data_IF_091023802696
#
_entry.id   IF_091023802696
#
_cell.length_a   1.000
_cell.length_b   1.000
_cell.length_c   1.000
_cell.angle_alpha   90.00
_cell.angle_beta   90.00
_cell.angle_gamma   90.00
#
_symmetry.space_group_name_H-M   'P 1'
#
loop_
_entity.id
_entity.type
_entity.pdbx_description
1 polymer ?
#
# COMPACT_ATOMS: atom_id res chain seq x y z
N UNK A 1 -13.40 -26.81 -74.18
CA UNK A 1 -12.35 -26.04 -74.40
C UNK A 1 -12.01 -25.36 -73.42
N UNK A 2 -10.25 -25.02 -72.86
CA UNK A 2 -9.51 -25.62 -71.91
C UNK A 2 -9.79 -25.30 -70.87
N UNK A 3 -9.48 -26.37 -69.82
CA UNK A 3 -8.38 -26.51 -68.80
C UNK A 3 -7.78 -25.82 -68.26
N UNK A 4 -7.35 -25.50 -66.60
CA UNK A 4 -6.71 -26.43 -65.87
C UNK A 4 -5.96 -25.34 -64.74
N UNK A 5 -5.76 -25.60 -63.28
CA UNK A 5 -5.31 -27.07 -62.87
C UNK A 5 -5.44 -27.15 -61.38
N UNK A 6 -5.41 -28.71 -60.86
CA UNK A 6 -5.06 -28.47 -59.50
C UNK A 6 -3.87 -27.83 -58.97
N UNK A 7 -3.26 -27.63 -57.53
CA UNK A 7 -2.46 -28.01 -57.17
C UNK A 7 -2.65 -28.26 -55.32
N UNK A 8 -2.52 -29.52 -54.47
CA UNK A 8 -2.54 -29.11 -53.15
C UNK A 8 -0.73 -28.97 -52.41
N UNK A 9 -0.70 -28.22 -51.49
CA UNK A 9 0.24 -27.90 -50.81
C UNK A 9 0.89 -29.27 -49.55
N UNK A 10 1.66 -29.55 -49.42
CA UNK A 10 2.09 -30.33 -48.24
C UNK A 10 2.42 -29.41 -46.85
N UNK A 11 2.57 -30.71 -45.64
CA UNK A 11 2.90 -30.48 -44.51
C UNK A 11 4.49 -29.43 -43.69
N UNK A 12 4.50 -29.42 -43.11
CA UNK A 12 5.09 -28.97 -41.85
C UNK A 12 6.76 -28.47 -42.06
N UNK A 13 6.53 -27.52 -40.71
CA UNK A 13 8.40 -26.61 -40.75
C UNK A 13 7.87 -26.29 -39.41
N UNK A 14 8.67 -26.79 -38.47
CA UNK A 14 8.82 -26.48 -36.89
C UNK A 14 9.15 -24.50 -36.73
N UNK A 15 8.54 -23.72 -36.14
CA UNK A 15 8.88 -22.97 -35.84
C UNK A 15 9.87 -22.71 -34.77
N UNK A 16 11.01 -22.64 -34.80
CA UNK A 16 12.00 -21.98 -33.77
C UNK A 16 11.66 -21.00 -32.96
N UNK A 17 11.42 -21.65 -31.81
CA UNK A 17 11.02 -20.74 -30.28
C UNK A 17 12.36 -20.11 -30.00
N UNK A 18 12.66 -19.02 -29.70
CA UNK A 18 13.66 -18.10 -29.62
C UNK A 18 13.52 -18.19 -28.36
N UNK A 19 14.30 -18.88 -27.21
CA UNK A 19 14.32 -19.02 -25.91
C UNK A 19 15.53 -17.74 -25.52
N UNK A 20 14.37 -16.70 -25.11
CA UNK A 20 15.08 -15.25 -23.93
C UNK A 20 16.13 -16.16 -23.11
N UNK A 21 16.84 -15.77 -23.24
CA UNK A 21 18.09 -16.28 -21.90
C UNK A 21 17.36 -15.63 -20.68
N UNK A 22 17.31 -16.68 -19.24
CA UNK A 22 16.91 -16.14 -18.05
C UNK A 22 17.88 -14.89 -17.89
N UNK A 23 17.26 -13.56 -17.50
CA UNK A 23 17.82 -12.17 -17.24
C UNK A 23 18.45 -13.10 -15.68
N UNK A 24 19.30 -12.71 -15.30
CA UNK A 24 19.93 -13.22 -14.07
C UNK A 24 19.59 -12.04 -13.00
N UNK A 25 19.00 -12.74 -12.08
CA UNK A 25 18.36 -11.73 -11.12
C UNK A 25 19.63 -10.68 -10.86
N UNK A 26 20.71 -10.32 -10.63
CA UNK A 26 21.37 -9.78 -10.36
C UNK A 26 21.11 -8.02 -11.78
N UNK A 27 20.73 -8.52 -12.60
CA UNK A 27 20.34 -7.31 -13.67
C UNK A 27 18.90 -6.71 -13.41
N UNK A 28 18.09 -7.51 -12.80
CA UNK A 28 16.88 -7.21 -12.09
C UNK A 28 16.68 -6.38 -11.34
N UNK A 29 17.59 -6.49 -10.20
CA UNK A 29 18.21 -5.80 -9.20
C UNK A 29 18.53 -4.27 -9.47
N UNK A 30 19.47 -4.20 -10.65
CA UNK A 30 20.54 -3.05 -11.21
C UNK A 30 19.43 -2.63 -11.71
N UNK A 31 18.62 -2.98 -12.34
CA UNK A 31 17.35 -2.08 -13.21
C UNK A 31 16.66 -1.55 -11.62
N UNK A 32 15.87 -2.12 -10.65
CA UNK A 32 15.37 -1.37 -9.48
C UNK A 32 16.07 -0.25 -9.05
N UNK A 33 17.64 -0.55 -8.92
CA UNK A 33 18.50 0.72 -8.39
C UNK A 33 19.03 1.75 -9.65
N UNK A 34 18.68 2.43 -10.44
CA UNK A 34 18.91 3.29 -11.50
C UNK A 34 17.83 4.21 -11.74
N UNK A 35 16.85 4.72 -11.01
CA UNK A 35 16.21 6.25 -11.00
C UNK A 35 16.98 6.66 -10.98
N UNK A 36 17.53 7.18 -12.52
CA UNK A 36 17.87 8.50 -12.37
C UNK A 36 16.84 9.68 -12.08
N UNK A 37 17.27 9.96 -10.51
CA UNK A 37 16.67 11.07 -10.13
C UNK A 37 16.84 12.04 -10.77
N UNK A 38 15.66 12.79 -11.70
CA UNK A 38 15.37 14.10 -12.26
C UNK A 38 16.15 14.99 -11.46
N UNK A 39 16.92 15.55 -11.18
CA UNK A 39 17.59 16.34 -10.53
C UNK A 39 16.80 18.04 -10.12
N UNK A 40 15.99 17.95 -11.32
CA UNK A 40 14.76 19.23 -11.47
C UNK A 40 13.93 19.06 -10.55
N UNK A 41 13.15 17.93 -10.12
CA UNK A 41 11.75 17.68 -9.07
C UNK A 41 12.17 17.45 -7.85
N UNK A 42 13.70 17.25 -7.59
CA UNK A 42 14.82 17.36 -6.11
C UNK A 42 14.48 18.61 -5.62
N UNK A 43 14.77 19.52 -7.04
CA UNK A 43 14.48 21.13 -6.53
C UNK A 43 13.61 21.71 -5.95
N UNK A 44 12.82 21.19 -6.24
CA UNK A 44 11.25 21.53 -5.47
C UNK A 44 11.07 20.80 -4.16
N UNK A 45 11.93 19.59 -3.98
CA UNK A 45 11.65 18.93 -3.00
C UNK A 45 12.70 19.41 -2.21
N UNK A 46 13.99 20.26 -2.63
CA UNK A 46 15.15 20.45 -2.00
C UNK A 46 15.08 21.72 -1.18
N UNK A 47 14.30 22.64 -1.99
CA UNK A 47 13.69 24.03 -1.69
C UNK A 47 13.09 24.04 -0.72
N UNK A 48 12.01 23.57 -0.97
CA UNK A 48 10.65 22.95 0.15
C UNK A 48 11.07 22.49 1.70
N UNK A 49 12.65 21.59 1.92
CA UNK A 49 13.04 20.68 3.04
C UNK A 49 13.49 22.22 3.49
N UNK A 50 14.46 23.63 2.85
CA UNK A 50 15.44 24.29 3.01
C UNK A 50 14.20 25.60 3.93
N UNK A 51 13.43 25.64 3.46
CA UNK A 51 12.64 26.65 4.17
C UNK A 51 10.99 26.92 4.75
N UNK A 52 10.37 25.21 5.02
CA UNK A 52 9.43 24.47 5.96
C UNK A 52 9.89 25.15 7.28
N UNK A 53 9.16 26.57 8.02
CA UNK A 53 9.06 26.45 9.31
C UNK A 53 8.10 26.33 9.56
N UNK A 54 7.80 25.24 10.38
CA UNK A 54 6.15 25.12 10.69
C UNK A 54 6.34 25.88 11.57
N UNK A 55 4.85 26.87 11.62
CA UNK A 55 4.15 28.11 12.52
C UNK A 55 3.12 27.10 13.18
N UNK A 56 3.60 26.79 14.35
CA UNK A 56 2.85 25.74 15.46
C UNK A 56 1.61 26.25 15.56
N UNK A 57 1.46 27.85 15.50
CA UNK A 57 0.73 28.27 16.24
C UNK A 57 -1.16 27.69 15.41
N UNK A 58 -0.77 27.63 13.94
CA UNK A 58 -1.66 26.88 12.93
C UNK A 58 -2.19 26.10 13.65
N UNK A 59 -1.73 25.29 14.53
CA UNK A 59 -2.41 23.98 14.64
C UNK A 59 -3.20 24.28 16.55
N UNK A 60 -3.30 25.53 17.04
CA UNK A 60 -4.32 25.86 17.59
C UNK A 60 -4.97 27.26 17.37
N UNK A 61 -5.00 27.78 16.21
CA UNK A 61 -5.40 28.77 15.54
C UNK A 61 -7.10 28.77 15.64
N UNK A 62 -7.61 29.29 16.57
CA UNK A 62 -9.45 29.68 16.31
C UNK A 62 -9.99 29.33 15.08
N UNK A 63 -9.31 30.23 14.20
CA UNK A 63 -9.58 30.70 12.46
C UNK A 63 -9.90 29.04 11.87
N UNK A 64 -9.01 28.24 12.46
CA UNK A 64 -9.14 26.95 12.06
C UNK A 64 -10.08 26.09 12.60
N UNK A 65 -10.79 26.41 13.42
CA UNK A 65 -11.54 25.85 14.54
C UNK A 65 -13.08 25.66 13.97
N UNK A 66 -13.87 24.89 12.98
CA UNK A 66 -14.69 24.43 11.99
C UNK A 66 -14.30 23.69 11.24
N UNK A 67 -15.43 22.81 10.43
CA UNK A 67 -14.98 21.95 9.54
C UNK A 67 -15.51 23.13 8.32
N UNK A 68 -15.78 24.16 8.54
CA UNK A 68 -16.48 25.27 7.28
C UNK A 68 -17.36 24.15 6.41
N UNK A 69 -18.38 23.48 6.87
CA UNK A 69 -19.16 22.21 6.73
C UNK A 69 -18.56 21.60 5.63
N UNK A 70 -17.09 21.40 5.45
CA UNK A 70 -16.67 19.95 4.84
C UNK A 70 -16.79 18.38 5.44
N UNK A 71 -16.81 18.53 6.51
CA UNK A 71 -17.03 17.29 7.24
C UNK A 71 -18.12 16.95 7.62
N UNK A 72 -18.91 15.97 7.49
CA UNK A 72 -20.33 15.23 7.56
C UNK A 72 -20.33 14.43 8.39
N UNK A 73 -20.75 14.64 9.49
CA UNK A 73 -21.48 13.31 10.52
C UNK A 73 -22.22 12.27 10.13
N UNK A 74 -21.57 11.34 10.26
CA UNK A 74 -22.91 9.97 9.40
C UNK A 74 -23.00 9.49 10.18
N UNK A 75 -24.18 8.37 10.47
CA UNK A 75 -24.16 7.09 11.02
C UNK A 75 -23.49 5.80 10.24
N UNK A 76 -23.34 4.88 10.51
CA UNK A 76 -22.15 3.90 10.09
C UNK A 76 -23.02 3.44 8.78
N UNK A 77 -24.47 3.11 9.22
CA UNK A 77 -25.34 2.33 7.99
C UNK A 77 -25.80 3.43 7.01
N UNK A 78 -25.27 4.70 6.84
CA UNK A 78 -25.77 5.46 5.85
C UNK A 78 -24.74 5.86 4.78
N UNK A 79 -24.06 4.87 5.01
CA UNK A 79 -22.67 4.18 4.08
C UNK A 79 -23.07 3.36 2.58
N UNK A 80 -23.58 3.70 1.86
CA UNK A 80 -24.24 3.04 0.95
C UNK A 80 -23.82 3.42 -0.50
N UNK A 81 -24.72 2.31 -1.03
CA UNK A 81 -24.19 2.67 -2.62
C UNK A 81 -24.99 3.75 -3.32
N UNK A 82 -26.51 3.93 -2.31
CA UNK A 82 -27.09 4.69 -2.95
C UNK A 82 -26.86 6.25 -2.61
N UNK A 83 -26.20 6.33 -1.19
CA UNK A 83 -25.39 7.73 -1.24
C UNK A 83 -24.36 7.77 -2.20
N UNK A 84 -23.47 6.73 -2.13
CA UNK A 84 -22.62 7.13 -3.31
C UNK A 84 -23.15 7.58 -4.85
N UNK A 85 -23.92 6.82 -5.74
CA UNK A 85 -24.81 7.56 -6.75
C UNK A 85 -25.09 8.35 -6.79
N UNK A 86 -25.77 9.16 -5.37
CA UNK A 86 -26.16 10.49 -5.22
C UNK A 86 -25.29 11.69 -5.10
N UNK A 87 -24.45 11.19 -3.82
CA UNK A 87 -22.83 12.60 -3.77
C UNK A 87 -22.07 12.04 -4.64
N UNK A 88 -21.74 10.94 -4.60
CA UNK A 88 -20.43 10.44 -5.50
C UNK A 88 -19.27 10.76 -4.86
N UNK A 89 -19.51 10.68 -3.33
CA UNK A 89 -18.41 10.68 -2.10
C UNK A 89 -17.32 12.13 -1.99
N UNK A 90 -18.12 13.20 -2.67
CA UNK A 90 -17.78 14.62 -2.88
C UNK A 90 -17.16 15.33 -1.50
N UNK A 91 -17.85 14.92 -0.20
CA UNK A 91 -17.87 14.98 1.19
C UNK A 91 -17.10 14.47 2.03
N UNK A 92 -16.66 15.12 3.36
CA UNK A 92 -15.61 14.32 3.91
C UNK A 92 -16.87 13.67 4.96
N UNK A 93 -16.92 12.68 5.18
CA UNK A 93 -17.36 11.74 6.17
C UNK A 93 -17.09 11.39 7.45
N UNK A 94 -17.07 11.49 8.28
CA UNK A 94 -17.25 11.52 9.81
C UNK A 94 -17.99 10.33 10.52
N UNK A 95 -17.62 9.24 11.25
CA UNK A 95 -18.04 8.37 11.74
C UNK A 95 -17.73 8.17 13.28
N UNK A 96 -18.75 8.08 14.10
CA UNK A 96 -18.27 7.84 15.38
C UNK A 96 -17.86 6.73 15.53
N UNK A 97 -18.50 5.33 14.83
CA UNK A 97 -18.16 4.10 15.02
C UNK A 97 -17.89 3.55 13.59
N UNK A 98 -17.15 2.31 12.97
CA UNK A 98 -16.86 2.22 11.91
C UNK A 98 -18.08 1.49 11.24
N UNK A 99 -17.68 2.06 10.06
CA UNK A 99 -19.00 1.87 9.01
C UNK A 99 -19.19 0.65 8.63
N UNK A 100 -20.91 0.33 7.85
CA UNK A 100 -20.59 -0.74 7.75
C UNK A 100 -19.76 -1.49 6.95
N UNK A 101 -19.64 -3.55 7.70
CA UNK A 101 -18.71 -4.07 6.93
C UNK A 101 -17.27 -3.71 6.78
N UNK A 102 -16.87 -2.82 7.90
CA UNK A 102 -15.68 -2.41 8.31
C UNK A 102 -14.81 -3.41 9.76
N UNK A 103 -13.86 -3.81 9.39
CA UNK A 103 -13.18 -4.55 10.65
C UNK A 103 -12.35 -4.01 11.19
N UNK A 104 -11.58 -3.38 12.12
CA UNK A 104 -10.77 -3.28 12.85
C UNK A 104 -10.53 -3.40 14.19
N UNK A 105 -9.15 -3.97 14.09
CA UNK A 105 -8.45 -4.36 15.56
C UNK A 105 -9.18 -4.21 17.03
N UNK A 106 -8.89 -4.59 17.93
CA UNK A 106 -9.64 -4.02 19.26
C UNK A 106 -8.86 -3.03 20.05
N UNK A 107 -10.22 -2.03 20.73
CA UNK A 107 -9.33 -0.46 20.81
C UNK A 107 -8.14 -0.61 21.48
N UNK A 108 -7.85 -2.12 22.24
CA UNK A 108 -6.38 -2.34 23.10
C UNK A 108 -5.15 -2.40 22.45
N UNK A 109 -5.11 -2.88 21.15
CA UNK A 109 -4.88 -3.32 19.93
C UNK A 109 -3.38 -2.24 20.10
N UNK A 110 -1.88 -2.75 20.35
CA UNK A 110 -0.82 -1.51 20.28
C UNK A 110 0.19 -2.43 19.39
N UNK A 111 0.82 -1.27 19.15
CA UNK A 111 2.11 -1.60 18.44
C UNK A 111 2.46 -2.67 18.46
N UNK A 112 2.94 -2.87 19.53
CA UNK A 112 3.57 -4.60 19.86
C UNK A 112 2.92 -5.36 19.33
N UNK A 113 1.54 -5.02 19.55
CA UNK A 113 0.35 -6.28 18.38
C UNK A 113 0.64 -6.22 17.49
N UNK A 114 0.71 -5.48 16.32
CA UNK A 114 0.99 -5.10 14.97
C UNK A 114 3.07 -6.08 14.97
N UNK A 115 4.07 -5.36 15.33
CA UNK A 115 5.27 -5.96 15.54
C UNK A 115 4.78 -8.01 15.91
N UNK A 116 4.34 -8.34 16.27
CA UNK A 116 3.91 -9.34 16.98
C UNK A 116 3.24 -10.60 15.39
N UNK A 117 2.38 -10.12 15.08
CA UNK A 117 1.95 -10.29 13.90
C UNK A 117 2.85 -10.35 12.53
N UNK A 118 2.99 -9.33 12.08
CA UNK A 118 3.75 -8.74 10.90
C UNK A 118 4.76 -9.55 10.92
N UNK A 119 5.52 -9.41 12.12
CA UNK A 119 7.15 -9.85 12.09
C UNK A 119 7.97 -8.89 12.37
N UNK A 120 8.83 -8.83 13.53
CA UNK A 120 9.30 -7.74 13.98
C UNK A 120 11.16 -7.32 12.85
N UNK A 121 11.13 -7.97 12.49
CA UNK A 121 12.63 -8.21 10.76
C UNK A 121 11.93 -7.75 10.21
N UNK A 122 10.61 -7.96 10.19
CA UNK A 122 9.69 -7.41 8.31
C UNK A 122 10.07 -5.64 8.63
N UNK A 123 11.05 -5.50 7.09
CA UNK A 123 11.39 -3.73 6.69
C UNK A 123 10.24 -3.20 6.43
N UNK A 124 9.69 -1.92 7.12
CA UNK A 124 8.74 -0.50 6.88
C UNK A 124 9.61 0.26 6.48
N UNK A 125 8.67 1.18 5.27
CA UNK A 125 9.12 2.36 5.16
C UNK A 125 8.31 3.08 6.46
N UNK A 126 9.40 4.46 6.68
CA UNK A 126 9.06 5.60 8.15
C UNK A 126 9.73 6.87 7.45
N UNK A 127 9.18 8.03 8.08
CA UNK A 127 9.52 9.03 7.78
C UNK A 127 9.55 9.87 9.13
N UNK A 128 10.66 10.07 8.93
CA UNK A 128 11.23 11.97 9.67
C UNK A 128 10.31 12.92 9.47
N UNK A 129 9.25 13.16 10.13
CA UNK A 129 8.47 14.51 10.36
C UNK A 129 9.35 15.64 10.21
N UNK A 130 10.62 15.55 10.41
CA UNK A 130 11.55 17.00 10.55
C UNK A 130 11.96 17.25 9.58
N UNK A 131 12.56 16.30 9.08
CA UNK A 131 13.30 16.25 7.15
C UNK A 131 13.01 16.22 6.40
N UNK A 132 11.59 15.49 6.48
CA UNK A 132 10.82 14.81 5.58
C UNK A 132 11.08 13.70 4.68
N UNK A 133 12.56 13.21 5.07
CA UNK A 133 13.16 11.94 4.68
C UNK A 133 12.62 10.82 4.82
N UNK A 134 12.60 9.87 4.15
CA UNK A 134 12.19 8.42 4.56
C UNK A 134 13.06 7.72 4.74
N UNK A 135 13.32 6.62 5.62
CA UNK A 135 14.12 5.43 6.04
C UNK A 135 13.40 4.14 5.91
N UNK A 136 14.38 3.09 5.73
CA UNK A 136 13.77 1.87 6.42
C UNK A 136 14.37 1.05 7.31
N UNK A 137 13.51 0.18 8.58
CA UNK A 137 14.07 -0.32 9.44
C UNK A 137 13.24 -1.21 9.42
N UNK A 138 13.54 -2.22 10.47
CA UNK A 138 12.31 -3.52 10.77
C UNK A 138 11.69 -2.24 12.00
N UNK A 139 10.49 -3.55 12.21
CA UNK A 139 9.85 -2.42 12.95
C UNK A 139 9.39 -3.19 14.40
N UNK A 140 10.53 -3.86 14.53
CA UNK A 140 10.92 -4.02 16.04
C UNK A 140 11.35 -2.80 16.72
N UNK A 141 12.42 -1.86 15.72
CA UNK A 141 13.42 -0.59 15.71
C UNK A 141 12.17 0.14 16.20
N UNK A 142 10.80 0.46 15.46
CA UNK A 142 9.66 1.57 15.44
C UNK A 142 9.34 1.35 16.89
N UNK A 143 8.99 -0.14 17.06
CA UNK A 143 8.39 -0.41 18.60
C UNK A 143 9.09 -0.17 19.95
N UNK A 144 11.10 -0.21 19.59
CA UNK A 144 11.57 0.27 20.66
C UNK A 144 11.44 1.70 19.95
N UNK A 145 11.32 2.84 19.26
CA UNK A 145 11.20 4.01 18.95
C UNK A 145 10.04 4.65 19.75
N UNK A 146 8.68 3.57 19.47
CA UNK A 146 7.48 4.95 20.37
C UNK A 146 7.88 4.39 21.87
N UNK A 147 8.62 3.11 22.78
CA UNK A 147 8.88 3.19 23.58
C UNK A 147 9.69 3.85 24.66
N UNK A 148 10.79 4.74 23.94
CA UNK A 148 11.66 5.54 24.02
C UNK A 148 10.46 7.39 24.80
N UNK A 149 10.82 7.30 25.82
CA UNK A 149 10.54 8.27 26.26
C UNK A 149 10.72 9.65 25.42
N UNK A 150 9.49 10.39 25.06
CA UNK A 150 9.78 11.63 24.24
C UNK A 150 10.80 12.87 23.98
N UNK A 151 11.34 13.38 25.50
CA UNK A 151 12.41 13.52 25.13
C UNK A 151 13.71 12.96 24.49
N UNK A 152 13.96 11.42 25.02
CA UNK A 152 14.91 10.52 24.57
C UNK A 152 14.52 10.45 22.98
N UNK A 153 13.85 10.77 22.06
CA UNK A 153 13.45 10.35 20.83
C UNK A 153 13.92 10.45 19.93
N UNK A 154 15.11 9.91 19.14
CA UNK A 154 15.53 10.84 18.04
C UNK A 154 14.61 11.31 16.77
N UNK A 155 14.30 12.08 16.99
CA UNK A 155 13.63 12.70 15.91
C UNK A 155 12.04 12.38 15.66
N UNK A 156 10.86 12.55 14.94
CA UNK A 156 9.75 12.39 14.94
C UNK A 156 9.36 11.52 13.82
N UNK A 157 9.37 10.23 14.32
CA UNK A 157 9.01 9.30 13.27
C UNK A 157 7.42 8.77 13.00
N UNK A 158 7.31 8.72 11.92
CA UNK A 158 5.60 8.36 11.46
C UNK A 158 6.05 7.04 10.27
N UNK A 159 4.75 6.79 10.45
CA UNK A 159 4.57 5.24 10.04
C UNK A 159 3.26 5.52 9.17
N UNK A 160 3.30 6.05 7.82
CA UNK A 160 1.94 5.84 7.18
C UNK A 160 1.97 5.21 5.61
N UNK A 161 2.80 4.51 4.88
CA UNK A 161 2.99 3.75 4.24
C UNK A 161 3.31 2.48 4.48
N UNK A 162 3.02 2.24 5.11
CA UNK A 162 2.45 0.72 5.89
C UNK A 162 1.41 0.13 5.06
N UNK A 163 1.47 -1.25 4.66
CA UNK A 163 1.04 -2.30 3.82
C UNK A 163 0.88 -3.30 4.74
N UNK A 164 -0.58 -3.45 4.79
CA UNK A 164 -0.33 -4.92 6.22
C UNK A 164 -1.25 -6.46 4.98
N UNK A 165 -1.95 -5.88 3.98
CA UNK A 165 -2.66 -7.45 3.22
C UNK A 165 -1.23 -8.00 2.47
N UNK A 166 -0.08 -8.23 2.89
CA UNK A 166 0.48 -9.33 2.66
C UNK A 166 1.33 -10.15 3.93
N UNK A 167 0.54 -9.78 5.26
CA UNK A 167 1.08 -10.35 6.88
C UNK A 167 -0.01 -10.75 6.74
N UNK A 168 -0.21 -11.37 8.67
CA UNK A 168 -0.87 -11.72 9.01
C UNK A 168 -2.06 -11.17 9.29
N UNK A 169 -2.20 -9.80 9.40
CA UNK A 169 -3.08 -8.81 9.55
C UNK A 169 -4.26 -8.76 8.51
N UNK A 170 -4.24 -9.27 7.59
CA UNK A 170 -5.35 -9.15 6.33
C UNK A 170 -6.18 -9.86 7.00
N UNK A 171 -6.60 -10.94 8.06
CA UNK A 171 -7.76 -11.09 8.78
C UNK A 171 -8.37 -10.05 9.82
N UNK A 172 -7.76 -9.40 9.84
CA UNK A 172 -8.29 -8.18 11.17
C UNK A 172 -8.58 -6.70 10.71
N UNK A 173 -8.31 -6.85 9.89
CA UNK A 173 -8.60 -5.26 8.91
C UNK A 173 -9.55 -5.86 7.47
N UNK A 174 -10.49 -4.84 7.66
CA UNK A 174 -11.53 -5.29 5.98
C UNK A 174 -11.59 -3.65 5.99
N UNK A 175 -11.80 -2.87 4.84
CA UNK A 175 -12.56 -2.01 4.38
C UNK A 175 -13.85 -1.69 4.50
N UNK A 176 -14.45 -0.40 4.82
CA UNK A 176 -16.05 -0.69 4.59
C UNK A 176 -16.65 -1.08 3.75
N UNK A 177 -17.95 -1.93 3.26
CA UNK A 177 -18.35 -2.71 2.69
C UNK A 177 -18.73 -1.85 0.93
N UNK A 178 -19.68 -0.78 1.45
CA UNK A 178 -19.01 0.38 -0.18
C UNK A 178 -18.14 0.47 -0.57
N UNK A 179 -16.83 0.69 0.04
CA UNK A 179 -15.49 1.05 -0.27
C UNK A 179 -14.57 -0.21 -1.13
N UNK A 180 -15.36 -1.32 -0.51
CA UNK A 180 -14.89 -2.57 -1.50
C UNK A 180 -15.85 -2.92 -2.96
N UNK A 181 -16.64 -2.67 -2.54
CA UNK A 181 -18.13 -2.64 -3.62
C UNK A 181 -17.36 -1.57 -4.95
N UNK A 182 -16.89 -0.44 -4.63
CA UNK A 182 -16.85 0.61 -5.49
C UNK A 182 -15.20 0.79 -6.20
N UNK A 183 -14.32 0.26 -5.25
CA UNK A 183 -12.80 -0.02 -5.07
C UNK A 183 -12.62 -0.57 -6.63
N UNK A 184 -11.85 0.04 -7.26
CA UNK A 184 -11.34 0.02 -8.77
C UNK A 184 -10.54 -1.09 -8.75
N UNK A 185 -9.39 -1.73 -8.04
CA UNK A 185 -8.36 -3.01 -7.87
C UNK A 185 -9.54 -4.05 -7.54
N UNK A 186 -10.15 -4.18 -6.07
CA UNK A 186 -11.27 -5.14 -6.02
C UNK A 186 -12.07 -5.78 -7.32
N UNK A 187 -12.39 -4.72 -8.32
CA UNK A 187 -13.15 -5.00 -9.67
C UNK A 187 -12.16 -5.13 -10.52
N UNK A 188 -10.95 -5.16 -10.65
CA UNK A 188 -9.96 -5.23 -11.93
C UNK A 188 -10.07 -7.02 -12.27
N UNK A 189 -10.15 -7.28 -13.39
CA UNK A 189 -10.11 -8.57 -13.88
C UNK A 189 -9.16 -9.30 -13.32
N UNK A 190 -9.29 -10.76 -12.97
CA UNK A 190 -9.00 -11.79 -11.80
C UNK A 190 -7.35 -12.43 -12.57
N UNK A 191 -7.57 -12.51 -13.66
CA UNK A 191 -6.37 -12.96 -14.74
C UNK A 191 -5.30 -12.10 -14.34
N UNK A 192 -5.53 -10.42 -13.86
CA UNK A 192 -4.06 -9.97 -13.88
C UNK A 192 -4.10 -9.88 -12.19
N UNK A 193 -4.93 -10.09 -11.79
CA UNK A 193 -4.74 -9.86 -9.87
C UNK A 193 -4.03 -11.52 -9.74
N UNK A 194 -3.63 -11.53 -10.53
CA UNK A 194 -2.91 -13.20 -9.73
C UNK A 194 -1.85 -12.65 -8.69
N UNK A 195 -1.90 -13.33 -7.80
CA UNK A 195 -1.04 -12.82 -6.78
C UNK A 195 0.47 -13.54 -6.77
N UNK A 196 1.41 -12.77 -7.67
CA UNK A 196 2.85 -13.19 -7.63
C UNK A 196 3.34 -11.99 -6.79
N UNK A 197 3.51 -12.49 -5.38
CA UNK A 197 4.28 -11.67 -4.36
C UNK A 197 4.83 -12.66 -3.66
N UNK A 198 5.78 -13.57 -4.22
CA UNK A 198 6.96 -14.35 -3.72
C UNK A 198 7.95 -13.45 -3.03
N UNK A 199 7.80 -13.54 -1.91
CA UNK A 199 9.05 -12.86 -1.07
C UNK A 199 9.48 -14.31 -0.24
N UNK A 200 11.13 -14.28 -0.69
CA UNK A 200 11.64 -14.96 -0.02
C UNK A 200 11.76 -16.60 0.15
N UNK A 201 12.44 -17.73 -0.34
CA UNK A 201 12.40 -18.81 0.19
C UNK A 201 11.85 -19.41 1.69
N UNK A 202 11.82 -18.44 2.59
CA UNK A 202 11.97 -18.79 3.52
C UNK A 202 10.44 -19.15 4.44
N UNK A 203 9.81 -18.58 3.85
CA UNK A 203 8.37 -18.99 4.34
C UNK A 203 7.47 -20.32 3.80
N UNK A 204 8.42 -21.21 3.44
CA UNK A 204 8.09 -22.70 3.03
C UNK A 204 7.49 -23.40 4.32
N UNK A 205 8.07 -23.08 5.34
CA UNK A 205 8.14 -23.77 6.59
C UNK A 205 6.87 -23.74 7.30
N UNK A 206 5.79 -22.83 7.11
CA UNK A 206 4.58 -22.66 7.95
C UNK A 206 3.76 -23.39 6.76
N UNK A 207 3.74 -23.94 5.86
CA UNK A 207 2.93 -24.54 4.91
C UNK A 207 2.80 -25.94 4.56
N UNK A 208 4.24 -26.61 6.09
CA UNK A 208 3.88 -27.92 5.68
C UNK A 208 3.32 -28.58 7.13
N UNK A 209 2.67 -28.04 7.96
CA UNK A 209 1.84 -28.16 9.42
C UNK A 209 1.00 -28.45 9.30
N UNK A 210 0.04 -28.21 8.47
CA UNK A 210 -1.57 -28.37 8.64
C UNK A 210 -1.84 -29.61 7.65
N UNK A 211 -1.36 -30.76 7.62
CA UNK A 211 -2.14 -32.16 7.52
C UNK A 211 -1.45 -32.91 8.49
N UNK A 212 -2.41 -33.41 9.44
CA UNK A 212 -3.13 -34.74 9.85
C UNK A 212 -4.47 -34.26 10.11
#
# INVERSE_FOLDING_TARGET
TPTRASTSSPDGAPTRRVARAPVSSSKRLKMMVREKKNAKDDLVKTKLRKTTQFDKNKLVDEKYEGDGGMVHKMKPEELTEELYYKDGLKNVYLFDDPPTGMKVPPRDFTPLNVMQIIGGKREFVFHDSKTQKSFTTGFTDFVKYLRTPRNDRNGINNAISTEVSGTGMIDMVQAPALVRQIDFATNWPDAQKQRRVKFGEDDALFSSRTSI
#
